data_IF_438014750868
#
_entry.id   IF_438014750868
#
_cell.length_a   1.000
_cell.length_b   1.000
_cell.length_c   1.000
_cell.angle_alpha   90.00
_cell.angle_beta   90.00
_cell.angle_gamma   90.00
#
_symmetry.space_group_name_H-M   'P 1'
#
loop_
_entity.id
_entity.type
_entity.pdbx_description
1 polymer ?
#
# COMPACT_ATOMS: atom_id res chain seq x y z
N UNK A 1 0.92 -21.41 -18.65
CA UNK A 1 -0.49 -21.61 -18.38
C UNK A 1 -0.54 -21.97 -16.53
N UNK A 2 0.26 -23.20 -16.07
CA UNK A 2 0.48 -23.17 -14.91
C UNK A 2 1.11 -22.45 -13.87
N UNK A 3 1.93 -21.70 -14.66
CA UNK A 3 2.40 -20.36 -13.33
C UNK A 3 1.24 -19.72 -13.35
N UNK A 4 0.60 -19.14 -14.30
CA UNK A 4 -0.44 -18.15 -13.97
C UNK A 4 -1.73 -18.90 -12.83
N UNK A 5 -2.16 -20.27 -13.21
CA UNK A 5 -3.00 -20.20 -12.18
C UNK A 5 -2.24 -20.56 -10.72
N UNK A 6 -0.86 -21.29 -10.68
CA UNK A 6 0.04 -21.37 -9.31
C UNK A 6 -0.19 -19.85 -8.48
N UNK A 7 -0.23 -18.92 -9.42
CA UNK A 7 -0.29 -17.56 -8.70
C UNK A 7 -1.32 -17.03 -8.52
N UNK A 8 -2.21 -17.16 -8.58
CA UNK A 8 -3.51 -17.26 -7.97
C UNK A 8 -3.78 -17.44 -6.54
N UNK A 9 -3.02 -18.51 -5.92
CA UNK A 9 -3.10 -18.82 -4.55
C UNK A 9 -1.66 -19.08 -4.12
N UNK A 10 -1.17 -18.20 -4.39
CA UNK A 10 0.30 -17.13 -3.76
C UNK A 10 1.76 -18.09 -4.21
N UNK A 11 1.34 -19.40 -5.12
CA UNK A 11 2.93 -19.85 -5.51
C UNK A 11 3.66 -19.38 -6.75
N UNK A 12 4.82 -19.72 -7.12
CA UNK A 12 5.69 -18.93 -8.19
C UNK A 12 5.74 -17.41 -8.04
N UNK A 13 4.96 -16.20 -7.74
CA UNK A 13 4.61 -15.26 -7.43
C UNK A 13 5.80 -15.25 -6.25
N UNK A 14 6.55 -13.99 -6.31
CA UNK A 14 7.49 -13.83 -5.44
C UNK A 14 6.97 -12.38 -5.19
N UNK A 15 6.87 -11.71 -3.08
CA UNK A 15 6.39 -10.52 -3.33
C UNK A 15 7.06 -9.70 -1.88
N UNK A 16 6.93 -8.83 -2.13
CA UNK A 16 7.76 -7.85 -0.75
C UNK A 16 6.80 -8.07 0.31
N UNK A 17 6.66 -7.96 1.42
CA UNK A 17 5.82 -7.49 2.55
C UNK A 17 5.27 -6.11 2.41
N UNK A 18 5.87 -5.01 2.12
CA UNK A 18 5.27 -3.90 2.23
C UNK A 18 4.58 -3.56 0.41
N UNK A 19 4.63 -4.75 -0.52
CA UNK A 19 3.62 -4.59 -1.30
C UNK A 19 2.56 -5.32 -0.64
N UNK A 20 2.46 -6.36 0.01
CA UNK A 20 1.65 -7.09 0.56
C UNK A 20 0.33 -6.15 1.63
N UNK A 21 1.30 -5.40 2.27
CA UNK A 21 0.69 -3.79 2.76
C UNK A 21 -0.37 -3.01 2.07
N UNK A 22 0.41 -2.62 1.24
CA UNK A 22 0.32 -1.88 0.12
C UNK A 22 -1.17 -2.35 -0.45
N UNK A 23 -1.38 -3.79 -1.01
CA UNK A 23 -2.54 -3.78 -1.65
C UNK A 23 -3.89 -4.53 -0.37
N UNK A 24 -3.46 -4.90 0.19
CA UNK A 24 -4.45 -5.26 1.83
C UNK A 24 -5.08 -3.74 1.65
N UNK A 25 -4.49 -2.41 1.93
CA UNK A 25 -4.71 -1.31 2.38
C UNK A 25 -6.27 -0.64 1.42
N UNK A 26 -6.48 -1.43 0.03
CA UNK A 26 -7.33 -1.11 -0.63
C UNK A 26 -8.49 -1.42 -0.26
N UNK A 27 -8.65 -2.13 0.78
CA UNK A 27 -10.27 -3.51 0.80
C UNK A 27 -10.29 -2.05 2.13
N UNK A 28 -9.39 -1.41 2.99
CA UNK A 28 -10.35 -0.86 4.26
C UNK A 28 -10.25 0.71 3.84
N UNK A 29 -10.14 1.25 2.37
CA UNK A 29 -9.96 2.59 1.69
C UNK A 29 -10.22 2.62 0.44
N UNK A 30 -12.03 2.21 0.49
CA UNK A 30 -12.55 2.13 -1.23
C UNK A 30 -12.47 2.02 -2.25
N UNK A 31 -11.15 1.03 -1.96
CA UNK A 31 -10.37 0.48 -2.90
C UNK A 31 -8.75 1.05 -3.19
N UNK A 32 -8.67 2.20 -2.62
CA UNK A 32 -7.39 3.05 -3.10
C UNK A 32 -5.98 2.28 -2.00
N UNK A 33 -5.36 1.51 -2.69
CA UNK A 33 -4.52 1.28 -2.10
C UNK A 33 -3.34 3.02 -1.53
N UNK A 34 -2.95 3.01 -0.37
CA UNK A 34 -2.23 3.26 0.26
C UNK A 34 -0.53 3.21 -0.02
N UNK A 35 0.43 3.92 -0.35
CA UNK A 35 1.68 3.97 -0.16
C UNK A 35 2.10 3.72 1.18
N UNK A 36 2.69 2.84 1.31
CA UNK A 36 3.52 2.39 2.91
C UNK A 36 4.46 3.50 3.09
N UNK A 37 4.59 3.94 4.42
CA UNK A 37 6.25 5.04 4.61
C UNK A 37 5.68 4.67 6.50
N UNK A 38 7.04 5.27 6.13
CA UNK A 38 7.46 4.88 7.92
C UNK A 38 8.08 6.53 8.46
N UNK A 39 8.32 7.30 7.42
CA UNK A 39 9.30 8.27 7.69
C UNK A 39 7.93 9.27 8.08
N UNK A 40 7.60 10.32 9.60
CA UNK A 40 7.16 11.03 9.78
C UNK A 40 7.14 12.37 9.32
N UNK A 41 8.70 12.99 9.70
CA UNK A 41 9.07 14.29 9.53
C UNK A 41 10.99 14.10 9.79
N UNK A 42 11.22 15.27 8.76
CA UNK A 42 13.03 15.37 9.33
C UNK A 42 13.13 16.68 10.01
N UNK A 43 13.38 16.82 10.70
CA UNK A 43 13.39 17.82 11.80
C UNK A 43 14.62 18.57 12.08
N UNK A 44 15.46 19.89 11.84
CA UNK A 44 16.21 20.47 12.40
C UNK A 44 16.08 21.26 14.16
N UNK A 45 16.15 20.58 15.15
CA UNK A 45 15.91 20.84 16.57
C UNK A 45 16.51 22.27 16.85
N UNK A 46 17.36 22.68 16.12
CA UNK A 46 17.87 24.35 16.47
C UNK A 46 17.22 25.22 15.83
N UNK A 47 17.31 25.06 13.97
CA UNK A 47 17.52 26.05 13.59
C UNK A 47 15.18 26.03 13.31
N UNK A 48 14.40 24.75 13.59
CA UNK A 48 13.25 24.52 13.09
C UNK A 48 13.14 24.60 12.26
N UNK A 49 13.95 24.31 11.11
CA UNK A 49 13.25 23.79 9.67
C UNK A 49 12.95 22.09 9.65
N UNK A 50 11.83 21.72 8.90
CA UNK A 50 11.58 20.93 8.14
C UNK A 50 12.00 20.69 7.00
N UNK A 51 12.63 19.92 6.47
CA UNK A 51 12.99 19.07 5.93
C UNK A 51 12.72 18.17 4.67
N UNK A 52 11.54 17.35 4.93
CA UNK A 52 10.39 16.32 4.96
C UNK A 52 9.18 16.21 5.79
N UNK A 53 8.07 16.11 5.30
CA UNK A 53 7.32 15.28 6.08
C UNK A 53 6.48 14.34 5.70
N UNK A 54 6.51 13.25 5.71
CA UNK A 54 5.59 12.25 5.03
C UNK A 54 4.40 12.15 5.69
N UNK A 55 3.57 11.92 4.20
CA UNK A 55 1.99 12.39 4.06
C UNK A 55 1.44 10.78 3.50
N UNK A 56 0.23 10.81 3.76
CA UNK A 56 -0.60 9.82 2.81
C UNK A 56 -0.54 9.77 1.66
N UNK A 57 -0.48 8.93 0.90
CA UNK A 57 -0.21 9.26 -0.32
C UNK A 57 -1.10 7.88 -1.15
N UNK A 58 -1.71 7.88 -2.67
CA UNK A 58 -2.28 6.71 -2.70
C UNK A 58 -1.56 6.29 -3.76
N UNK A 59 -1.49 4.65 -4.15
CA UNK A 59 -0.59 4.13 -5.21
C UNK A 59 -1.54 3.56 -6.01
N UNK A 60 -2.90 3.98 -5.92
CA UNK A 60 -3.37 3.67 -7.26
C UNK A 60 -4.78 3.00 -6.61
N UNK A 61 -5.68 2.69 -7.62
CA UNK A 61 -7.35 2.20 -7.18
C UNK A 61 -7.46 0.49 -8.21
N UNK A 62 -6.65 -0.15 -7.29
CA UNK A 62 -7.22 -1.63 -8.47
C UNK A 62 -8.26 -1.89 -8.17
N UNK A 63 -9.72 -1.91 -7.21
CA UNK A 63 -10.54 -2.05 -7.11
C UNK A 63 -12.14 -1.28 -6.94
N UNK A 64 -13.12 -1.26 -6.92
CA UNK A 64 -13.86 -0.26 -6.70
C UNK A 64 -14.51 -0.64 -4.85
N UNK A 65 -14.69 0.75 -4.83
CA UNK A 65 -15.94 0.41 -3.40
C UNK A 65 -16.63 -0.59 -2.95
N UNK A 66 -17.18 -0.77 -4.10
CA UNK A 66 -18.29 -2.04 -3.41
C UNK A 66 -17.42 -3.20 -3.59
N UNK A 67 -16.58 -3.72 -4.34
CA UNK A 67 -15.79 -4.86 -4.57
C UNK A 67 -14.76 -4.78 -3.10
N UNK A 68 -14.24 -3.65 -2.38
CA UNK A 68 -13.61 -3.57 -1.49
C UNK A 68 -14.28 -3.53 -0.20
N UNK A 69 -15.46 -3.26 0.19
CA UNK A 69 -16.87 -3.76 1.18
C UNK A 69 -17.36 -5.05 1.27
N UNK A 70 -17.13 -6.06 0.02
CA UNK A 70 -17.69 -7.49 0.02
C UNK A 70 -16.38 -8.56 -0.15
N UNK A 71 -15.37 -7.65 0.34
CA UNK A 71 -13.99 -8.59 0.58
C UNK A 71 -13.56 -8.71 2.20
N UNK A 72 -13.88 -7.84 2.71
CA UNK A 72 -13.92 -6.98 4.22
C UNK A 72 -14.98 -8.12 4.54
#
# INVERSE_FOLDING_TARGET
ALQQKTSAFGQSTTVTPVQMIQAQSAFFNNGNMLKPWFVSSIDNPISKKNFYKGEKSYAGKPITKDTASKVE
#
